data_IF_432474237875
#
_entry.id   IF_432474237875
#
_cell.length_a   1.000
_cell.length_b   1.000
_cell.length_c   1.000
_cell.angle_alpha   90.00
_cell.angle_beta   90.00
_cell.angle_gamma   90.00
#
_symmetry.space_group_name_H-M   'P 1'
#
loop_
_entity.id
_entity.type
_entity.pdbx_description
1 polymer ?
#
# COMPACT_ATOMS: atom_id res chain seq x y z
N UNK A 1 -7.49 -7.03 5.22
CA UNK A 1 -6.84 -6.43 6.37
C UNK A 1 -8.01 -5.77 6.86
N UNK A 2 -7.88 -5.69 8.41
CA UNK A 2 -8.71 -5.40 10.04
C UNK A 2 -8.77 -3.92 10.22
N UNK A 3 -9.54 -2.88 10.54
CA UNK A 3 -9.84 -1.82 10.60
C UNK A 3 -10.80 -1.25 11.59
N UNK A 4 -10.37 -0.48 12.59
CA UNK A 4 -11.64 0.42 12.85
C UNK A 4 -12.98 1.56 12.07
N UNK A 5 -13.78 1.34 12.27
CA UNK A 5 -14.59 1.76 11.52
C UNK A 5 -15.60 3.12 12.27
N UNK A 6 -15.45 3.40 13.43
CA UNK A 6 -16.16 3.98 14.56
C UNK A 6 -15.13 5.54 14.35
N UNK A 7 -15.19 6.96 14.08
CA UNK A 7 -14.94 7.68 13.84
C UNK A 7 -13.86 8.11 13.07
N UNK A 8 -12.42 8.69 13.85
CA UNK A 8 -11.50 8.43 13.45
C UNK A 8 -10.94 7.60 13.46
N UNK A 9 -11.32 6.01 14.32
CA UNK A 9 -10.44 4.84 14.78
C UNK A 9 -9.37 4.39 13.76
N UNK A 10 -9.50 4.38 12.40
CA UNK A 10 -9.25 3.90 11.08
C UNK A 10 -7.51 4.74 10.88
N UNK A 11 -8.07 6.15 11.08
CA UNK A 11 -6.66 6.88 10.68
C UNK A 11 -5.78 7.21 11.35
N UNK A 12 -6.46 7.23 13.18
CA UNK A 12 -5.77 7.44 14.42
C UNK A 12 -5.06 5.98 14.41
N UNK A 13 -4.84 4.91 13.73
CA UNK A 13 -4.12 3.68 14.04
C UNK A 13 -4.70 2.15 13.77
N UNK A 14 -6.04 2.45 13.84
CA UNK A 14 -6.81 1.06 14.86
C UNK A 14 -6.82 0.59 13.20
N UNK A 15 -5.72 -0.86 12.79
CA UNK A 15 -5.48 -0.94 11.93
C UNK A 15 -4.88 -1.79 11.41
N UNK A 16 -4.65 -3.00 10.84
CA UNK A 16 -3.79 -4.37 10.66
C UNK A 16 -4.18 -5.39 9.74
N UNK A 17 -2.70 -6.00 9.35
CA UNK A 17 -3.27 -6.63 8.18
C UNK A 17 -3.86 -7.94 8.73
N UNK A 18 -4.32 -8.50 7.69
CA UNK A 18 -5.25 -10.10 7.84
C UNK A 18 -5.96 -11.03 6.78
N UNK A 19 -4.36 -11.64 6.63
CA UNK A 19 -3.91 -12.62 5.69
C UNK A 19 -5.06 -14.03 5.75
N UNK A 20 -5.87 -14.14 4.81
CA UNK A 20 -6.39 -15.16 4.94
C UNK A 20 -5.65 -16.44 3.43
N UNK A 21 -5.50 -17.41 4.33
CA UNK A 21 -4.58 -18.28 3.15
C UNK A 21 -5.65 -19.10 2.48
N UNK A 22 -5.52 -19.51 1.22
CA UNK A 22 -6.43 -20.62 0.76
C UNK A 22 -6.33 -22.04 1.23
N UNK A 23 -7.12 -23.05 1.52
CA UNK A 23 -7.53 -24.04 2.19
C UNK A 23 -6.23 -25.24 1.20
N UNK A 24 -6.63 -24.92 -0.56
CA UNK A 24 -7.00 -25.65 -1.43
C UNK A 24 -5.38 -25.39 -1.69
N UNK A 25 -4.71 -24.48 -1.20
CA UNK A 25 -3.51 -23.64 -1.84
C UNK A 25 -3.26 -22.58 -2.45
N UNK A 26 -2.27 -21.91 -2.92
CA UNK A 26 -2.18 -20.49 -3.20
C UNK A 26 -2.22 -20.92 -4.92
N UNK A 27 -2.38 -19.89 -5.65
CA UNK A 27 -2.80 -19.75 -7.00
C UNK A 27 -0.91 -19.87 -8.02
N UNK A 28 -0.41 -19.47 -7.31
CA UNK A 28 1.07 -19.41 -7.58
C UNK A 28 1.92 -19.67 -6.59
N UNK A 29 3.12 -20.90 -7.00
CA UNK A 29 4.28 -21.28 -6.09
C UNK A 29 5.20 -19.96 -5.96
N UNK A 30 5.17 -19.77 -4.30
CA UNK A 30 6.48 -19.12 -3.83
C UNK A 30 6.90 -19.72 -2.92
N UNK A 31 8.30 -19.49 -2.30
CA UNK A 31 8.96 -19.71 -1.10
C UNK A 31 8.93 -19.39 0.10
N UNK A 32 8.50 -17.84 0.24
CA UNK A 32 8.03 -17.55 1.48
C UNK A 32 7.31 -16.39 1.20
N UNK A 33 6.88 -15.55 2.07
CA UNK A 33 5.98 -14.60 2.09
C UNK A 33 5.98 -13.44 3.12
N UNK A 34 6.01 -12.27 2.81
CA UNK A 34 5.67 -10.90 3.47
C UNK A 34 4.78 -10.62 2.82
N UNK A 35 3.83 -9.61 4.02
CA UNK A 35 3.15 -8.38 4.63
C UNK A 35 3.97 -6.91 4.12
N UNK A 36 3.56 -6.20 3.06
CA UNK A 36 4.54 -4.79 2.88
C UNK A 36 3.19 -3.47 3.45
N UNK A 37 3.07 -3.45 4.65
CA UNK A 37 2.70 -1.96 4.92
C UNK A 37 2.44 -1.05 4.86
N UNK A 38 1.82 -0.14 3.86
CA UNK A 38 2.18 1.29 3.83
C UNK A 38 0.81 1.96 4.00
N UNK A 39 1.23 3.20 4.73
CA UNK A 39 0.32 4.15 5.98
C UNK A 39 0.57 5.70 5.55
N UNK A 40 -0.04 6.29 5.64
CA UNK A 40 0.05 8.22 6.36
C UNK A 40 0.23 8.26 7.79
N UNK A 41 1.25 8.80 8.39
CA UNK A 41 0.69 8.74 9.81
C UNK A 41 0.55 10.64 9.93
N UNK A 42 -0.44 11.04 11.12
CA UNK A 42 -0.86 12.51 11.85
C UNK A 42 -0.13 12.19 13.07
N UNK A 43 0.23 12.85 13.48
CA UNK A 43 0.81 12.92 15.14
C UNK A 43 -0.83 13.66 15.63
N UNK A 44 -1.22 14.53 15.05
CA UNK A 44 -2.85 14.52 15.89
C UNK A 44 -3.54 14.01 15.72
N UNK A 45 -5.05 13.36 16.37
CA UNK A 45 -5.53 13.22 16.45
C UNK A 45 -6.50 13.25 15.45
N UNK A 46 -7.32 11.96 14.28
CA UNK A 46 -8.34 12.70 13.32
C UNK A 46 -9.05 13.48 13.81
N UNK A 47 -10.21 13.34 15.02
CA UNK A 47 -10.81 14.40 15.10
C UNK A 47 -10.53 16.03 15.44
N UNK A 48 -9.49 15.85 15.64
CA UNK A 48 -8.59 17.44 15.85
C UNK A 48 -8.25 18.28 14.31
N UNK A 49 -7.78 16.90 13.68
CA UNK A 49 -7.55 17.46 12.33
C UNK A 49 -8.59 17.85 11.51
N UNK A 50 -9.92 16.76 12.04
CA UNK A 50 -11.66 17.21 10.82
C UNK A 50 -11.67 18.66 11.76
N UNK A 51 -11.36 18.73 12.36
CA UNK A 51 -12.82 20.02 13.19
C UNK A 51 -11.29 21.18 12.90
N UNK A 52 -10.29 21.05 12.92
CA UNK A 52 -9.32 22.37 12.93
C UNK A 52 -8.87 22.55 11.82
N UNK A 53 -8.57 21.48 10.90
CA UNK A 53 -7.75 21.97 9.74
C UNK A 53 -9.07 21.54 8.51
N UNK A 54 -9.47 20.32 8.39
CA UNK A 54 -10.72 20.31 7.42
C UNK A 54 -11.55 21.00 6.94
N UNK A 55 -12.27 20.44 8.17
CA UNK A 55 -13.81 21.72 7.94
C UNK A 55 -13.51 23.50 7.79
N UNK A 56 -12.30 23.55 8.47
CA UNK A 56 -12.25 25.08 8.71
C UNK A 56 -11.24 25.72 7.12
N UNK A 57 -10.55 24.65 6.43
CA UNK A 57 -9.23 25.22 5.62
C UNK A 57 -9.82 25.09 4.34
N UNK A 58 -11.30 25.29 3.86
CA UNK A 58 -12.16 24.86 2.31
C UNK A 58 -12.02 23.45 2.16
N UNK A 59 -11.68 22.44 2.87
CA UNK A 59 -11.85 21.33 2.30
C UNK A 59 -10.34 20.83 2.05
N UNK A 60 -9.42 21.23 2.19
CA UNK A 60 -7.99 20.26 1.53
C UNK A 60 -7.78 19.23 2.69
N UNK A 61 -7.70 18.10 1.82
CA UNK A 61 -6.71 17.07 3.21
C UNK A 61 -5.86 17.77 3.75
N UNK A 62 -5.59 17.51 4.98
CA UNK A 62 -4.63 17.78 5.58
C UNK A 62 -3.47 16.79 5.03
N UNK A 63 -1.99 17.32 5.18
CA UNK A 63 -1.04 17.06 4.68
C UNK A 63 -0.87 16.12 5.56
N UNK A 64 -0.10 14.46 5.57
CA UNK A 64 0.19 13.55 7.04
C UNK A 64 1.83 14.36 7.59
N UNK A 65 2.26 14.09 9.06
CA UNK A 65 3.40 14.31 9.25
C UNK A 65 4.45 13.30 8.77
N UNK A 66 3.91 11.99 8.29
CA UNK A 66 5.02 11.15 8.29
C UNK A 66 4.21 10.35 6.85
N UNK A 67 5.36 9.73 6.18
CA UNK A 67 4.75 8.38 5.50
C UNK A 67 5.20 6.82 6.59
N UNK A 68 4.40 5.59 6.68
CA UNK A 68 5.05 4.61 7.09
C UNK A 68 4.97 3.75 6.35
N UNK A 69 6.60 2.98 6.27
CA UNK A 69 6.50 1.46 5.24
C UNK A 69 7.39 0.15 6.63
N UNK A 70 6.22 -0.70 7.06
CA UNK A 70 7.22 -1.76 7.58
C UNK A 70 6.72 -3.31 6.91
N UNK A 71 7.37 -4.23 7.73
CA UNK A 71 7.05 -5.68 7.32
C UNK A 71 6.39 -6.41 8.28
N UNK A 72 5.53 -7.47 7.97
CA UNK A 72 5.53 -8.11 8.39
C UNK A 72 5.64 -9.81 7.93
N UNK A 73 6.15 -10.70 8.73
CA UNK A 73 6.27 -11.96 7.64
C UNK A 73 4.89 -13.33 8.03
N UNK A 74 4.39 -13.75 6.99
CA UNK A 74 3.08 -14.09 7.01
C UNK A 74 3.02 -14.87 6.14
N UNK A 75 3.71 -16.08 6.42
CA UNK A 75 3.86 -17.27 5.48
C UNK A 75 2.98 -18.12 6.40
N UNK A 76 2.45 -19.01 5.16
CA UNK A 76 1.07 -19.92 5.86
C UNK A 76 2.16 -20.81 6.46
N UNK A 77 1.19 -21.52 7.43
CA UNK A 77 1.64 -22.48 8.31
C UNK A 77 2.38 -21.75 10.02
N UNK A 78 2.61 -20.84 9.76
CA UNK A 78 3.57 -19.68 10.52
C UNK A 78 2.10 -18.53 11.54
N UNK A 79 3.05 -18.13 13.00
CA UNK A 79 2.29 -17.56 13.44
C UNK A 79 2.99 -15.88 12.47
N UNK A 80 1.89 -14.95 12.05
CA UNK A 80 2.42 -14.18 11.46
C UNK A 80 2.69 -13.11 12.47
N UNK A 81 3.70 -12.72 11.68
CA UNK A 81 5.17 -11.49 12.81
C UNK A 81 5.55 -10.50 12.13
N UNK A 82 4.78 -8.84 13.33
CA UNK A 82 5.66 -7.91 12.72
C UNK A 82 6.95 -7.94 12.86
N UNK A 83 8.17 -7.78 11.78
CA UNK A 83 9.23 -7.61 11.43
C UNK A 83 9.85 -6.26 12.31
N UNK A 84 10.99 -6.34 12.85
CA UNK A 84 11.42 -4.83 13.52
C UNK A 84 11.57 -3.94 12.47
N UNK A 85 11.74 -2.10 13.11
CA UNK A 85 11.84 -0.73 12.36
C UNK A 85 10.85 -0.54 11.33
N UNK A 86 10.67 0.70 10.62
CA UNK A 86 10.17 1.64 9.72
C UNK A 86 11.01 2.34 9.08
N UNK A 87 10.82 2.12 8.04
CA UNK A 87 11.23 2.93 6.70
C UNK A 87 12.37 2.56 6.94
N UNK A 88 13.72 3.86 6.90
CA UNK A 88 14.99 3.29 6.77
C UNK A 88 15.39 2.18 7.83
N UNK A 89 14.79 1.96 8.67
CA UNK A 89 15.10 1.10 9.89
C UNK A 89 14.33 -0.07 9.57
N UNK A 90 13.78 -0.59 8.71
CA UNK A 90 13.49 -1.85 8.01
C UNK A 90 14.05 -2.57 7.36
N UNK A 91 13.79 -3.99 7.52
CA UNK A 91 14.79 -4.80 6.41
C UNK A 91 14.24 -5.88 6.56
N UNK A 92 14.00 -6.53 4.84
CA UNK A 92 13.51 -7.22 4.36
C UNK A 92 14.09 -8.48 3.81
N UNK A 93 14.39 -9.44 4.50
CA UNK A 93 15.57 -10.42 3.93
C UNK A 93 15.04 -11.43 3.14
N UNK A 94 16.10 -11.44 2.18
CA UNK A 94 15.90 -12.35 0.98
C UNK A 94 16.91 -13.44 0.88
N UNK A 95 16.77 -14.89 0.40
CA UNK A 95 17.73 -16.06 0.20
C UNK A 95 17.88 -16.03 -1.60
N UNK A 96 18.85 -15.95 -1.80
CA UNK A 96 19.73 -16.04 -3.26
C UNK A 96 18.70 -17.00 -3.78
N UNK A 97 18.15 -17.19 -5.47
CA UNK A 97 17.54 -17.73 -6.06
C UNK A 97 15.84 -18.45 -5.64
N UNK A 98 15.24 -17.66 -4.47
CA UNK A 98 13.95 -17.90 -4.15
C UNK A 98 12.99 -16.92 -4.58
N UNK A 99 11.58 -17.32 -4.67
CA UNK A 99 10.60 -16.32 -5.12
C UNK A 99 9.88 -16.34 -3.88
N UNK A 100 9.59 -15.21 -3.72
CA UNK A 100 8.83 -14.02 -2.25
C UNK A 100 7.82 -14.04 -3.39
N UNK A 101 6.41 -13.69 -2.40
CA UNK A 101 5.44 -13.36 -2.49
C UNK A 101 5.39 -11.88 -1.29
N UNK A 102 5.23 -10.62 -1.79
CA UNK A 102 4.98 -9.38 -1.32
C UNK A 102 3.44 -9.38 -1.21
N UNK A 103 2.46 -8.93 -0.46
CA UNK A 103 1.20 -8.78 -0.12
C UNK A 103 1.70 -6.93 0.22
N UNK A 104 1.22 -6.10 -0.80
CA UNK A 104 1.51 -4.72 -0.54
C UNK A 104 0.24 -4.32 0.14
N UNK A 105 -0.04 -3.46 1.21
CA UNK A 105 -1.49 -3.67 1.48
C UNK A 105 -1.41 -1.40 2.05
N UNK A 106 -2.29 -0.78 1.30
CA UNK A 106 -2.83 0.47 1.60
C UNK A 106 -3.11 0.94 2.93
N UNK A 107 -2.51 0.89 4.12
CA UNK A 107 -3.86 1.58 4.99
C UNK A 107 -3.32 3.00 5.15
N UNK A 108 -3.14 3.85 3.97
CA UNK A 108 -3.56 5.27 4.55
C UNK A 108 -4.61 5.84 4.58
N UNK A 109 -5.16 6.95 5.77
CA UNK A 109 -6.40 7.42 5.17
C UNK A 109 -6.09 8.57 3.46
N UNK A 110 -5.50 9.20 3.15
CA UNK A 110 -5.52 9.74 2.13
C UNK A 110 -4.17 9.71 0.56
N UNK A 111 -3.22 8.90 1.43
CA UNK A 111 -1.92 8.92 0.91
C UNK A 111 -1.95 7.69 -0.77
N UNK A 112 -1.89 8.22 -1.38
CA UNK A 112 -1.37 7.03 -2.81
C UNK A 112 0.04 6.32 -2.86
N UNK A 113 0.47 5.41 -2.71
CA UNK A 113 2.30 5.06 -3.02
C UNK A 113 2.39 4.43 -4.21
N UNK A 114 3.48 4.73 -4.53
CA UNK A 114 4.13 3.92 -5.53
C UNK A 114 4.93 3.67 -5.42
N UNK A 115 5.32 2.09 -4.96
CA UNK A 115 6.29 1.01 -4.46
C UNK A 115 7.19 -0.06 -5.20
N UNK A 116 8.16 0.09 -5.53
CA UNK A 116 9.60 -0.82 -6.17
C UNK A 116 10.40 -1.05 -5.03
N UNK A 117 11.21 -2.06 -6.23
CA UNK A 117 12.40 -2.67 -5.59
C UNK A 117 13.59 -2.11 -6.00
N UNK A 118 14.72 -1.98 -6.20
CA UNK A 118 15.67 -1.34 -6.85
C UNK A 118 16.50 -2.66 -7.50
N UNK A 119 16.67 -2.85 -8.85
CA UNK A 119 16.92 -4.33 -9.32
C UNK A 119 16.16 -5.36 -9.30
N UNK A 120 15.05 -5.40 -9.30
CA UNK A 120 14.31 -6.87 -9.33
C UNK A 120 13.15 -6.36 -9.40
N UNK A 121 12.74 -7.30 -10.51
CA UNK A 121 11.28 -6.96 -11.58
C UNK A 121 10.72 -7.85 -10.56
N UNK A 122 9.23 -7.33 -10.69
CA UNK A 122 7.76 -7.85 -9.88
C UNK A 122 7.05 -8.28 -10.83
N UNK A 123 6.26 -8.87 -10.61
CA UNK A 123 4.98 -9.51 -11.44
C UNK A 123 3.73 -9.97 -10.54
N UNK A 124 2.83 -9.00 -10.79
CA UNK A 124 1.43 -8.59 -9.92
C UNK A 124 0.47 -9.97 -10.33
N UNK A 125 0.10 -10.48 -8.83
CA UNK A 125 -0.93 -11.99 -9.36
C UNK A 125 -1.56 -12.03 -8.77
N UNK A 126 -2.43 -10.77 -8.05
CA UNK A 126 -2.78 -10.58 -6.92
C UNK A 126 -4.11 -9.09 -7.17
N UNK A 127 -4.73 -9.03 -7.08
CA UNK A 127 -5.58 -7.73 -7.21
C UNK A 127 -6.83 -7.72 -5.80
N UNK A 128 -6.92 -6.98 -5.12
CA UNK A 128 -7.96 -6.78 -3.90
C UNK A 128 -8.76 -7.92 -3.62
N UNK A 129 -7.77 -9.26 -3.24
CA UNK A 129 -8.31 -10.72 -3.25
C UNK A 129 -8.16 -11.46 -4.67
N UNK A 130 -8.45 -11.29 -5.64
CA UNK A 130 -8.30 -11.83 -6.57
C UNK A 130 -7.27 -12.23 -7.59
N UNK A 131 -7.32 -13.24 -8.01
CA UNK A 131 -5.74 -14.03 -8.38
C UNK A 131 -5.85 -13.07 -10.03
N UNK A 132 -4.98 -12.80 -10.72
CA UNK A 132 -4.52 -12.20 -12.10
C UNK A 132 -3.65 -13.45 -12.61
N UNK A 133 -3.96 -12.66 -13.68
CA UNK A 133 -2.80 -13.48 -14.89
C UNK A 133 -1.54 -12.79 -14.49
N UNK A 134 -0.10 -13.20 -14.15
CA UNK A 134 0.92 -12.56 -14.15
C UNK A 134 1.36 -11.08 -15.08
N UNK A 135 0.98 -10.12 -14.25
CA UNK A 135 1.46 -8.94 -14.84
C UNK A 135 2.69 -8.02 -14.57
N UNK A 136 3.87 -8.75 -15.64
CA UNK A 136 5.03 -7.72 -15.07
C UNK A 136 5.16 -6.25 -15.03
N UNK A 137 6.06 -5.73 -14.12
CA UNK A 137 5.29 -4.04 -13.39
C UNK A 137 6.96 -4.03 -13.43
N UNK A 138 7.21 -2.54 -13.73
CA UNK A 138 8.45 -1.47 -12.63
C UNK A 138 8.05 -1.47 -11.49
N UNK A 139 6.64 -0.94 -11.46
CA UNK A 139 6.40 0.18 -10.27
C UNK A 139 4.88 -0.02 -9.73
N UNK A 140 4.59 -0.62 -9.11
CA UNK A 140 2.91 -0.87 -8.57
C UNK A 140 2.69 0.52 -7.53
N UNK A 141 1.56 0.85 -7.99
CA UNK A 141 0.44 2.17 -7.57
C UNK A 141 -0.59 1.30 -6.98
N UNK A 142 -0.03 1.95 -6.10
CA UNK A 142 -1.57 1.82 -4.54
C UNK A 142 -2.25 2.33 -3.57
N UNK A 143 -3.38 3.14 -4.61
CA UNK A 143 -4.08 3.77 -3.60
C UNK A 143 -5.00 3.15 -2.21
N UNK A 144 -5.47 4.03 -1.83
CA UNK A 144 -5.63 3.94 -0.25
C UNK A 144 -6.85 2.99 -0.12
N UNK A 145 -6.80 1.74 0.96
CA UNK A 145 -7.45 0.57 0.68
C UNK A 145 -6.80 -0.48 -0.14
N UNK A 146 -6.37 -0.24 -1.20
CA UNK A 146 -5.87 -1.28 -2.51
C UNK A 146 -4.70 -2.24 -1.70
N UNK A 147 -5.18 -3.17 -2.31
CA UNK A 147 -4.33 -4.48 -2.35
C UNK A 147 -3.67 -5.27 -3.36
N UNK A 148 -2.47 -5.34 -3.51
CA UNK A 148 -1.72 -6.20 -4.63
C UNK A 148 -0.46 -7.22 -3.53
N UNK A 149 -0.76 -8.20 -4.50
CA UNK A 149 0.21 -9.26 -4.12
C UNK A 149 1.09 -9.84 -5.27
N UNK A 150 2.35 -9.22 -5.30
CA UNK A 150 3.55 -9.45 -6.18
C UNK A 150 4.49 -10.80 -6.06
N UNK A 151 4.55 -11.37 -7.12
CA UNK A 151 6.16 -12.50 -7.26
C UNK A 151 7.04 -11.68 -7.70
N UNK A 152 8.40 -11.30 -6.46
CA UNK A 152 9.43 -11.19 -6.72
C UNK A 152 10.32 -12.15 -6.73
N UNK A 153 10.92 -12.54 -7.15
CA UNK A 153 12.93 -13.55 -7.78
C UNK A 153 13.85 -12.81 -7.45
N UNK A 154 14.04 -13.25 -5.98
CA UNK A 154 15.54 -12.72 -5.82
C UNK A 154 16.78 -13.36 -6.19
N UNK A 155 17.50 -12.61 -6.63
CA UNK A 155 19.30 -12.57 -7.54
C UNK A 155 19.29 -14.18 -6.72
N UNK A 156 20.26 -14.95 -7.96
CA UNK A 156 20.57 -15.92 -7.63
C UNK A 156 22.33 -15.45 -6.93
N UNK A 157 22.67 -14.88 -7.10
CA UNK A 157 24.22 -14.66 -6.80
C UNK A 157 24.22 -13.18 -6.73
N UNK A 158 23.38 -12.44 -5.17
CA UNK A 158 23.75 -11.01 -5.11
C UNK A 158 25.17 -10.42 -4.40
N UNK A 159 25.60 -9.76 -5.00
CA UNK A 159 26.99 -8.99 -4.07
C UNK A 159 26.42 -7.59 -2.96
N UNK A 160 25.25 -7.26 -2.73
CA UNK A 160 24.96 -6.27 -2.54
C UNK A 160 23.54 -6.02 -2.28
N UNK A 161 23.52 -5.23 -1.29
CA UNK A 161 21.76 -5.23 -0.86
C UNK A 161 21.49 -3.92 -1.72
N UNK A 162 20.03 -4.15 -1.55
CA UNK A 162 18.94 -3.25 -2.32
C UNK A 162 17.93 -2.06 -1.89
N UNK A 163 17.64 -0.94 -2.36
CA UNK A 163 16.32 -0.22 -1.76
C UNK A 163 15.39 -0.48 -2.41
N UNK A 164 14.56 -0.32 -1.50
CA UNK A 164 13.02 -0.61 -1.61
C UNK A 164 12.46 0.85 -1.32
N UNK A 165 11.33 1.02 -2.08
CA UNK A 165 10.86 2.73 -2.33
C UNK A 165 9.12 2.50 -2.19
N UNK A 166 8.99 3.15 -1.33
CA UNK A 166 7.44 3.58 -1.57
C UNK A 166 7.12 5.31 -1.16
N UNK A 167 6.79 5.87 -2.40
CA UNK A 167 6.65 6.83 -2.96
C UNK A 167 5.50 7.57 -2.41
N UNK A 168 5.31 8.91 -1.94
CA UNK A 168 3.99 9.68 -1.67
C UNK A 168 3.50 10.07 -2.65
N UNK A 169 2.75 9.86 -3.37
CA UNK A 169 1.89 10.61 -4.13
C UNK A 169 1.66 12.16 -3.97
N UNK A 170 2.44 13.05 -3.99
CA UNK A 170 2.32 14.68 -4.34
C UNK A 170 1.04 15.20 -4.77
N UNK A 171 0.31 14.35 -5.85
CA UNK A 171 -0.50 14.81 -6.00
C UNK A 171 -1.70 15.17 -5.11
N UNK A 172 -1.86 13.89 -4.22
CA UNK A 172 -2.67 13.72 -2.80
C UNK A 172 -2.83 14.78 -2.08
N UNK A 173 -1.64 16.24 -2.17
CA UNK A 173 -1.59 17.16 -0.54
C UNK A 173 -1.30 18.56 -1.17
N UNK A 174 -1.85 19.09 -0.73
CA UNK A 174 -1.34 20.71 -1.08
C UNK A 174 -0.16 21.22 -1.07
N UNK A 175 0.21 21.57 0.20
CA UNK A 175 1.54 22.08 0.52
C UNK A 175 1.86 20.89 1.10
N UNK A 176 3.44 20.50 0.66
CA UNK A 176 3.78 19.14 1.06
C UNK A 176 4.97 19.50 2.77
N UNK A 177 5.56 20.85 2.62
CA UNK A 177 6.34 21.48 3.59
C UNK A 177 7.66 20.53 3.28
N UNK A 178 7.85 20.21 4.82
CA UNK A 178 9.05 19.09 5.01
C UNK A 178 8.92 17.77 4.74
N UNK A 179 7.79 17.39 4.45
CA UNK A 179 7.39 16.08 4.52
C UNK A 179 8.37 15.20 3.51
N UNK A 180 8.68 14.50 3.88
CA UNK A 180 9.53 12.97 3.29
C UNK A 180 8.93 12.28 2.57
N UNK A 181 8.73 12.33 1.13
CA UNK A 181 7.85 11.61 -0.07
C UNK A 181 8.63 10.42 -0.31
N UNK A 182 9.92 10.68 -0.19
CA UNK A 182 10.46 9.15 -0.36
C UNK A 182 10.46 8.19 0.53
N UNK A 183 9.88 7.09 0.88
CA UNK A 183 10.39 6.24 1.73
C UNK A 183 11.32 5.28 1.62
N UNK A 184 12.28 4.63 2.64
CA UNK A 184 13.07 3.64 2.17
C UNK A 184 13.18 2.82 2.64
N UNK A 185 13.40 1.68 1.91
CA UNK A 185 14.21 0.35 3.06
C UNK A 185 15.16 -0.44 3.18
N UNK A 186 15.25 -1.36 3.46
CA UNK A 186 16.53 -2.13 2.94
C UNK A 186 15.94 -3.68 2.78
N UNK A 187 16.48 -3.95 0.99
CA UNK A 187 15.83 -5.56 1.10
C UNK A 187 17.56 -5.93 1.44
N UNK A 188 17.68 -7.00 1.96
CA UNK A 188 19.02 -7.87 2.20
C UNK A 188 19.41 -9.33 1.57
N UNK A 189 20.39 -9.42 1.39
CA UNK A 189 20.77 -11.01 1.58
C UNK A 189 22.15 -11.34 1.92
N UNK A 190 22.31 -10.97 3.45
CA UNK A 190 23.29 -11.48 3.95
C UNK A 190 22.41 -12.28 4.90
N UNK A 191 23.62 -13.37 5.31
CA UNK A 191 23.00 -14.51 6.10
C UNK A 191 22.21 -14.17 7.50
N UNK A 192 21.18 -14.49 7.67
CA UNK A 192 20.38 -14.30 8.99
C UNK A 192 19.84 -12.67 8.69
N UNK A 193 19.25 -12.38 7.34
CA UNK A 193 19.19 -10.63 7.27
C UNK A 193 20.40 -9.80 7.34
N UNK A 194 21.53 -10.58 7.72
CA UNK A 194 22.46 -9.07 8.10
C UNK A 194 22.88 -8.51 6.77
N UNK A 195 23.04 -6.72 6.83
CA UNK A 195 23.27 -5.77 5.60
C UNK A 195 24.87 -6.04 5.12
N UNK A 196 24.72 -6.21 3.77
CA UNK A 196 26.01 -6.59 3.13
C UNK A 196 27.13 -5.25 2.66
N UNK A 197 26.46 -4.30 3.39
CA UNK A 197 27.08 -2.78 3.62
C UNK A 197 26.86 -1.61 2.39
N UNK A 198 26.82 -2.46 1.26
CA UNK A 198 26.81 -1.70 0.02
C UNK A 198 25.18 -1.86 -0.27
N UNK A 199 24.55 -0.28 -0.78
CA UNK A 199 23.60 -0.23 -1.14
C UNK A 199 23.39 0.44 -2.75
N UNK A 200 22.76 -0.10 -3.75
CA UNK A 200 22.15 0.46 -4.72
C UNK A 200 20.79 1.32 -4.84
N UNK A 201 20.92 2.65 -4.97
CA UNK A 201 19.66 3.36 -5.04
C UNK A 201 19.86 3.85 -6.33
N UNK A 202 18.57 3.11 -6.99
CA UNK A 202 18.39 4.17 -8.19
C UNK A 202 17.32 5.15 -8.78
N UNK A 203 17.30 5.99 -9.26
CA UNK A 203 16.41 7.57 -9.51
C UNK A 203 15.09 6.81 -10.21
N UNK A 204 14.31 7.49 -9.51
CA UNK A 204 12.72 7.05 -9.92
C UNK A 204 12.37 7.50 -11.19
N UNK A 205 13.17 8.09 -12.12
CA UNK A 205 12.77 8.69 -13.61
C UNK A 205 12.95 7.41 -14.00
N UNK A 206 11.87 7.55 -15.36
CA UNK A 206 11.54 6.47 -16.58
C UNK A 206 11.27 5.02 -15.81
N UNK A 207 10.69 4.96 -14.82
CA UNK A 207 9.66 3.51 -14.45
C UNK A 207 8.34 3.39 -14.95
N UNK A 208 7.73 2.46 -15.56
CA UNK A 208 6.86 2.46 -15.92
C UNK A 208 5.81 1.93 -15.04
N UNK A 209 4.90 2.93 -15.03
CA UNK A 209 3.75 3.14 -13.73
C UNK A 209 2.68 1.58 -14.62
N UNK A 210 2.79 0.61 -13.65
CA UNK A 210 1.11 -0.34 -14.18
C UNK A 210 0.14 0.69 -14.39
N UNK A 211 -0.93 -0.50 -15.93
CA UNK A 211 -2.13 0.00 -16.16
C UNK A 211 -2.77 -0.92 -15.54
N UNK A 212 -3.55 -0.84 -14.14
CA UNK A 212 -4.09 -1.85 -13.57
C UNK A 212 -5.70 -2.50 -14.38
N UNK A 213 -5.68 -1.32 -15.61
CA UNK A 213 -6.92 -1.96 -16.10
C UNK A 213 -6.27 -2.95 -17.13
N UNK A 214 -5.54 -3.73 -17.46
CA UNK A 214 -4.88 -4.60 -17.99
C UNK A 214 -4.56 -5.88 -16.86
N UNK A 215 -5.22 -5.99 -16.20
CA UNK A 215 -4.92 -6.70 -15.55
C UNK A 215 -6.39 -7.68 -15.46
N UNK A 216 -5.47 -9.15 -16.16
CA UNK A 216 -6.76 -10.26 -16.38
C UNK A 216 -7.09 -11.06 -14.77
N UNK A 217 -8.33 -11.39 -14.43
CA UNK A 217 -8.47 -12.09 -13.27
C UNK A 217 -8.34 -13.76 -14.14
N UNK A 218 -7.60 -14.60 -13.43
CA UNK A 218 -7.39 -16.23 -13.38
C UNK A 218 -9.38 -16.77 -13.78
N UNK A 219 -9.95 -16.58 -12.99
CA UNK A 219 -11.31 -16.70 -12.87
C UNK A 219 -12.11 -15.71 -13.35
N UNK A 220 -12.46 -15.77 -14.70
CA UNK A 220 -13.81 -15.39 -15.17
C UNK A 220 -15.33 -15.34 -13.99
N UNK A 221 -15.47 -14.17 -13.49
CA UNK A 221 -16.74 -13.95 -12.77
C UNK A 221 -17.52 -13.15 -13.97
N UNK A 222 -18.78 -14.30 -14.50
CA UNK A 222 -19.68 -13.41 -15.05
C UNK A 222 -20.35 -12.34 -13.87
N UNK A 223 -20.98 -11.45 -14.63
CA UNK A 223 -21.87 -10.35 -13.77
C UNK A 223 -23.54 -10.58 -14.35
N UNK A 224 -23.75 -10.97 -12.98
CA UNK A 224 -25.55 -11.30 -12.91
C UNK A 224 -25.93 -9.78 -13.33
N UNK A 225 -27.37 -10.16 -13.98
CA UNK A 225 -28.15 -8.94 -14.00
C UNK A 225 -28.76 -8.61 -12.92
N UNK A 226 -28.20 -7.06 -13.38
CA UNK A 226 -29.13 -5.88 -11.82
C UNK A 226 -30.28 -6.09 -11.24
N UNK A 227 -31.13 -6.51 -10.30
CA UNK A 227 -32.59 -7.11 -9.98
C UNK A 227 -32.74 -5.16 -10.08
N UNK A 228 -31.97 -4.17 -9.83
CA UNK A 228 -32.60 -3.26 -9.67
C UNK A 228 -31.42 -2.21 -9.83
N UNK A 229 -31.77 -1.35 -10.45
CA UNK A 229 -31.09 0.33 -10.77
C UNK A 229 -31.41 1.39 -9.48
N UNK A 230 -29.99 1.82 -8.97
CA UNK A 230 -30.25 2.91 -8.01
C UNK A 230 -29.39 4.03 -8.42
N UNK A 231 -29.64 5.36 -8.95
CA UNK A 231 -28.98 6.34 -8.98
C UNK A 231 -28.68 7.14 -8.08
N UNK A 232 -27.74 7.04 -7.55
CA UNK A 232 -26.98 8.51 -6.56
C UNK A 232 -26.61 9.34 -7.18
N UNK A 233 -26.55 10.37 -6.70
CA UNK A 233 -26.07 11.99 -7.46
C UNK A 233 -25.02 12.74 -6.43
N UNK A 234 -24.04 12.50 -6.85
CA UNK A 234 -22.93 13.10 -5.35
C UNK A 234 -23.09 14.37 -5.44
N UNK A 235 -22.88 15.19 -4.75
CA UNK A 235 -22.29 16.57 -4.10
C UNK A 235 -21.46 16.81 -3.37
N UNK A 236 -20.54 17.62 -3.61
CA UNK A 236 -19.71 18.45 -2.64
C UNK A 236 -20.01 19.81 -2.90
N UNK A 237 -19.40 20.55 -1.54
CA UNK A 237 -19.48 21.93 -1.61
C UNK A 237 -19.14 22.31 -0.14
N UNK A 238 -19.59 23.91 -0.09
CA UNK A 238 -19.60 24.49 1.56
C UNK A 238 -21.17 24.90 1.28
N UNK A 239 -21.44 24.92 3.21
CA UNK A 239 -22.50 25.39 3.62
C UNK A 239 -22.65 26.93 4.02
N UNK A 240 -23.47 27.35 4.25
CA UNK A 240 -23.49 28.43 4.88
C UNK A 240 -22.48 29.15 5.47
N UNK A 241 -21.90 28.30 6.55
CA UNK A 241 -20.97 28.71 7.20
C UNK A 241 -19.52 28.05 7.05
N UNK A 242 -19.30 28.02 5.69
CA UNK A 242 -18.05 27.36 5.24
C UNK A 242 -17.56 26.26 5.36
N UNK A 243 -18.73 25.61 5.62
CA UNK A 243 -18.02 23.86 6.01
C UNK A 243 -18.20 23.12 4.92
N UNK A 244 -17.72 22.33 4.47
CA UNK A 244 -17.31 21.44 3.58
C UNK A 244 -18.46 20.18 3.80
N UNK A 245 -19.08 19.59 2.82
CA UNK A 245 -20.13 18.56 3.13
C UNK A 245 -20.12 18.07 1.67
N UNK A 246 -20.53 16.44 2.31
CA UNK A 246 -21.19 15.48 0.84
C UNK A 246 -22.28 15.46 1.21
N UNK A 247 -22.99 14.99 0.19
CA UNK A 247 -24.47 14.22 0.20
C UNK A 247 -24.63 13.73 -1.14
N UNK A 248 -25.73 12.53 -0.59
CA UNK A 248 -26.21 11.73 -1.62
C UNK A 248 -27.85 12.23 -2.10
N UNK A 249 -28.34 12.29 -3.40
CA UNK A 249 -29.51 13.30 -3.79
C UNK A 249 -29.89 14.29 -2.41
N UNK A 250 -29.42 14.94 -2.04
CA UNK A 250 -29.69 16.27 -1.36
C UNK A 250 -29.69 16.02 0.05
N UNK A 251 -29.42 14.52 0.55
CA UNK A 251 -29.36 14.48 1.71
C UNK A 251 -27.75 14.44 2.47
N UNK A 252 -27.03 15.14 3.05
CA UNK A 252 -25.92 15.51 4.20
C UNK A 252 -25.55 14.21 4.63
N UNK A 253 -24.13 13.55 3.97
CA UNK A 253 -23.71 12.42 5.22
C UNK A 253 -22.89 13.29 6.23
#
# INVERSE_FOLDING_TARGET
>A
WLHGHYQGQYADGLRTPFIIHRAEGEAYDYDDDYTVVLADWYHEKNGYILKHDYLKQNGSYPTPDSGLMYFAHTKKGLEAKTMPGMNENATLPFEPGKTYRLRLINMSATTVFDFWIDGHDMEIIEADGVDVERYPTDTVQVAVGQRYSVLVKARDEPTKDWTIHANMERVTFGDVGDLKLNLTSRLTYGANGQEMGEVEERSTSGKKLMDDTQLVPKEEVGLDKPDKRVTLVVKTGLDKNKVQYASFNNTPY
#
